data_IF_402281856035
#
_entry.id   IF_402281856035
#
_cell.length_a   1.000
_cell.length_b   1.000
_cell.length_c   1.000
_cell.angle_alpha   90.00
_cell.angle_beta   90.00
_cell.angle_gamma   90.00
#
_symmetry.space_group_name_H-M   'P 1'
#
loop_
_entity.id
_entity.type
_entity.pdbx_description
1 polymer ?
#
# COMPACT_ATOMS: atom_id res chain seq x y z
N UNK A 1 -12.50 -9.02 0.50
CA UNK A 1 -13.34 -7.70 0.60
C UNK A 1 -12.36 -7.16 2.28
N UNK A 2 -11.45 -7.48 2.22
CA UNK A 2 -10.79 -6.66 3.86
C UNK A 2 -9.98 -5.19 3.45
N UNK A 3 -9.33 -5.46 2.31
CA UNK A 3 -8.99 -3.91 1.80
C UNK A 3 -9.61 -2.54 2.03
N UNK A 4 -11.10 -2.29 1.74
CA UNK A 4 -12.18 -1.21 1.54
C UNK A 4 -12.00 -1.10 3.24
N UNK A 5 -12.13 -1.97 4.31
CA UNK A 5 -12.48 -1.80 5.70
C UNK A 5 -11.05 -1.06 6.18
N UNK A 6 -9.76 -1.99 5.55
CA UNK A 6 -8.78 -0.89 5.54
C UNK A 6 -8.18 0.30 5.50
N UNK A 7 -8.86 0.79 4.54
CA UNK A 7 -8.63 2.09 3.38
C UNK A 7 -9.79 2.90 4.18
N UNK A 8 -10.85 2.55 5.00
CA UNK A 8 -11.75 3.03 5.25
C UNK A 8 -11.45 3.41 6.70
N UNK A 9 -10.86 2.42 7.36
CA UNK A 9 -10.26 2.85 8.58
C UNK A 9 -8.62 3.88 8.59
N UNK A 10 -7.91 3.55 7.68
CA UNK A 10 -7.13 4.90 6.80
C UNK A 10 -7.52 6.13 6.34
N UNK A 11 -8.98 6.22 5.73
CA UNK A 11 -9.48 7.47 5.53
C UNK A 11 -9.94 7.94 7.31
N UNK A 12 -10.64 7.28 8.26
CA UNK A 12 -10.73 7.96 9.29
C UNK A 12 -9.82 8.31 10.15
N UNK A 13 -8.62 7.26 10.23
CA UNK A 13 -7.22 8.07 10.90
C UNK A 13 -6.74 8.98 10.76
N UNK A 14 -6.99 9.40 9.29
CA UNK A 14 -6.56 11.08 8.71
C UNK A 14 -7.58 11.92 9.60
N UNK A 15 -9.02 11.73 10.10
CA UNK A 15 -9.75 12.55 10.11
C UNK A 15 -9.76 13.11 11.88
N UNK A 16 -8.76 14.02 12.58
CA UNK A 16 -8.49 14.55 13.87
C UNK A 16 -9.76 14.92 14.15
N UNK A 17 -10.79 15.57 13.86
CA UNK A 17 -11.99 16.25 13.98
C UNK A 17 -13.16 15.60 14.76
N UNK A 18 -12.86 13.92 14.71
CA UNK A 18 -13.74 12.87 14.80
C UNK A 18 -12.80 11.99 16.27
N UNK A 19 -11.64 11.73 15.78
CA UNK A 19 -10.69 11.25 16.75
C UNK A 19 -9.70 12.06 17.55
N UNK A 20 -9.15 11.48 18.55
CA UNK A 20 -8.01 11.98 19.23
C UNK A 20 -7.00 11.57 18.86
N UNK A 21 -5.96 12.65 18.57
CA UNK A 21 -4.79 12.51 17.39
C UNK A 21 -3.80 11.23 18.09
N UNK A 22 -4.32 10.67 19.10
CA UNK A 22 -4.11 9.24 20.30
C UNK A 22 -4.36 8.02 19.59
N UNK A 23 -5.23 8.38 19.18
CA UNK A 23 -6.54 7.34 18.56
C UNK A 23 -6.14 7.26 16.96
N UNK A 24 -5.93 8.65 16.27
CA UNK A 24 -5.62 8.39 14.59
C UNK A 24 -4.03 7.60 14.54
N UNK A 25 -3.45 8.00 15.09
CA UNK A 25 -1.95 6.98 15.26
C UNK A 25 -2.24 5.79 15.56
N UNK A 26 -2.72 5.18 16.97
CA UNK A 26 -3.09 4.06 16.85
C UNK A 26 -3.49 3.15 15.76
N UNK A 27 -4.90 3.82 15.19
CA UNK A 27 -5.34 3.17 14.05
C UNK A 27 -4.56 3.24 12.79
N UNK A 28 -3.65 4.15 12.38
CA UNK A 28 -3.13 4.31 11.68
C UNK A 28 -1.74 3.20 11.43
N UNK A 29 -1.28 3.33 13.21
CA UNK A 29 -0.61 1.61 13.13
C UNK A 29 -0.93 0.45 13.00
N UNK A 30 -2.33 0.02 13.47
CA UNK A 30 -3.08 -0.94 13.16
C UNK A 30 -3.53 -1.11 12.08
N UNK A 31 -3.69 0.25 11.24
CA UNK A 31 -3.98 -0.47 9.89
C UNK A 31 -2.58 -0.34 8.48
N UNK A 32 -1.91 -0.30 8.83
CA UNK A 32 -0.52 0.51 8.14
C UNK A 32 0.04 -0.76 7.90
N UNK A 33 -0.05 -1.86 9.09
CA UNK A 33 1.01 -3.11 9.04
C UNK A 33 0.77 -4.28 7.78
N UNK A 34 1.21 -3.99 6.80
CA UNK A 34 0.24 -5.27 5.88
C UNK A 34 1.61 -5.94 5.79
N UNK A 35 1.08 -7.48 5.49
CA UNK A 35 2.04 -8.77 5.98
C UNK A 35 2.64 -8.74 5.14
N UNK A 36 4.02 -9.39 4.60
CA UNK A 36 4.97 -9.32 3.36
C UNK A 36 4.44 -10.38 2.86
N UNK A 37 4.30 -10.40 1.66
CA UNK A 37 4.37 -11.91 0.65
C UNK A 37 5.25 -12.29 0.56
N UNK A 38 4.97 -13.77 0.15
CA UNK A 38 6.09 -14.83 0.58
C UNK A 38 7.40 -14.25 -0.72
N UNK A 39 8.35 -14.78 -0.25
CA UNK A 39 9.53 -14.57 -1.36
C UNK A 39 9.45 -14.90 -3.14
N UNK A 40 9.02 -16.53 -2.78
CA UNK A 40 9.08 -17.43 -4.15
C UNK A 40 8.24 -16.46 -4.82
N UNK A 41 7.05 -15.42 -4.62
CA UNK A 41 6.58 -14.20 -5.48
C UNK A 41 7.44 -13.17 -5.69
N UNK A 42 8.56 -12.99 -4.69
CA UNK A 42 8.87 -12.08 -5.07
C UNK A 42 10.20 -12.24 -6.35
N UNK A 43 10.80 -13.15 -6.14
CA UNK A 43 11.69 -13.78 -7.02
C UNK A 43 10.66 -13.95 -8.70
N UNK A 44 10.12 -14.39 -8.32
CA UNK A 44 9.23 -14.55 -9.30
C UNK A 44 8.65 -13.21 -10.20
N UNK A 45 7.76 -11.79 -9.87
CA UNK A 45 7.77 -11.23 -9.60
C UNK A 45 9.63 -10.47 -10.76
N UNK A 46 10.44 -10.69 -10.10
CA UNK A 46 11.61 -10.35 -10.48
C UNK A 46 12.42 -10.71 -11.56
N UNK A 47 11.63 -12.13 -11.46
CA UNK A 47 12.26 -12.90 -13.03
C UNK A 47 11.34 -11.86 -14.67
N UNK A 48 9.82 -12.16 -14.03
CA UNK A 48 9.04 -11.68 -14.79
C UNK A 48 9.48 -10.39 -14.98
N UNK A 49 9.77 -9.02 -14.59
CA UNK A 49 10.43 -7.86 -14.84
C UNK A 49 11.40 -7.81 -15.68
N UNK A 50 12.72 -8.26 -15.00
CA UNK A 50 14.06 -7.94 -15.46
C UNK A 50 14.79 -8.99 -16.28
N UNK A 51 13.92 -10.40 -16.19
CA UNK A 51 14.44 -11.72 -17.30
C UNK A 51 15.62 -12.61 -16.22
N UNK A 52 15.75 -12.36 -15.02
CA UNK A 52 16.37 -13.13 -14.38
C UNK A 52 16.54 -13.04 -13.11
N UNK A 53 16.64 -13.96 -12.42
CA UNK A 53 16.60 -14.44 -11.09
C UNK A 53 17.72 -13.51 -9.95
N UNK A 54 17.15 -13.25 -8.70
CA UNK A 54 17.76 -12.22 -8.21
C UNK A 54 19.33 -11.99 -7.41
N UNK A 55 19.67 -13.48 -7.35
CA UNK A 55 21.01 -14.33 -7.85
C UNK A 55 21.59 -14.01 -8.79
N UNK A 56 21.44 -13.44 -9.73
CA UNK A 56 22.08 -13.14 -10.98
C UNK A 56 22.36 -11.79 -10.73
N UNK A 57 21.30 -11.05 -10.34
CA UNK A 57 20.98 -9.55 -10.80
C UNK A 57 21.80 -8.88 -10.15
N UNK A 58 22.28 -9.11 -8.15
CA UNK A 58 22.98 -8.67 -7.47
C UNK A 58 23.75 -9.45 -6.60
N UNK A 59 24.86 -8.91 -5.98
CA UNK A 59 26.06 -9.41 -5.22
C UNK A 59 25.40 -10.61 -3.85
N UNK A 60 24.06 -9.60 -3.32
CA UNK A 60 23.17 -10.26 -2.43
C UNK A 60 21.51 -9.85 -2.35
N UNK A 61 21.06 -10.96 -1.86
CA UNK A 61 19.71 -10.34 -2.23
C UNK A 61 18.97 -11.28 -0.22
N UNK A 62 18.57 -10.19 0.53
CA UNK A 62 17.40 -10.56 1.55
C UNK A 62 16.70 -11.37 1.23
N UNK A 63 15.95 -12.16 1.58
CA UNK A 63 14.72 -12.97 1.27
C UNK A 63 14.03 -12.29 2.24
N UNK A 64 14.07 -12.30 3.89
CA UNK A 64 13.55 -11.40 4.48
C UNK A 64 13.19 -9.81 4.24
N UNK A 65 11.85 -9.26 4.15
CA UNK A 65 11.98 -7.92 3.68
C UNK A 65 12.10 -6.87 4.63
N UNK A 66 13.17 -5.98 4.50
CA UNK A 66 12.64 -4.60 5.23
C UNK A 66 12.25 -4.17 5.38
N UNK A 67 11.26 -3.80 4.97
CA UNK A 67 9.46 -3.28 4.86
C UNK A 67 8.63 -3.57 4.24
N UNK A 68 7.56 -3.67 4.53
CA UNK A 68 6.12 -4.05 3.53
C UNK A 68 5.22 -3.00 3.70
N UNK A 69 4.46 -2.64 2.42
CA UNK A 69 3.34 -1.39 2.79
C UNK A 69 2.73 -1.94 1.55
N UNK A 70 1.09 -1.12 1.55
CA UNK A 70 -0.10 -1.62 0.81
C UNK A 70 0.06 -2.04 -0.74
N UNK A 71 1.21 -1.33 -1.39
CA UNK A 71 1.29 -1.56 -2.72
C UNK A 71 3.15 -2.51 -2.92
N UNK A 72 3.24 -2.54 -2.16
CA UNK A 72 4.39 -3.64 -2.37
C UNK A 72 5.60 -4.01 -0.93
N UNK A 73 6.82 -4.51 -1.42
CA UNK A 73 7.45 -4.63 -0.03
C UNK A 73 9.22 -3.99 -0.72
N UNK A 74 9.52 -3.97 0.46
CA UNK A 74 11.11 -3.54 0.53
C UNK A 74 12.23 -4.33 1.04
N UNK A 75 13.28 -4.91 -0.06
CA UNK A 75 14.16 -5.99 0.29
C UNK A 75 15.89 -4.96 -0.06
N UNK A 76 16.45 -5.86 0.87
CA UNK A 76 17.89 -5.09 1.07
C UNK A 76 19.01 -5.97 -0.43
N UNK A 77 19.65 -5.67 -1.13
CA UNK A 77 20.53 -5.86 -1.59
C UNK A 77 21.38 -5.68 -1.76
N UNK A 78 22.77 -5.78 -2.60
CA UNK A 78 23.98 -5.70 -2.71
C UNK A 78 24.66 -5.70 -4.51
N UNK A 79 25.26 -4.46 -4.98
CA UNK A 79 25.52 -4.16 -6.08
C UNK A 79 26.77 -3.99 -6.50
N UNK A 80 27.76 -3.95 -6.74
CA UNK A 80 29.20 -3.91 -6.76
C UNK A 80 29.57 -3.25 -5.67
N UNK A 81 28.89 -3.61 -4.60
CA UNK A 81 29.86 -3.51 -3.04
C UNK A 81 28.75 -2.34 -2.42
N UNK A 82 27.52 -1.50 -3.39
CA UNK A 82 26.32 -0.69 -2.91
C UNK A 82 25.88 -1.05 -2.32
N UNK A 83 24.83 -0.99 -1.39
CA UNK A 83 23.65 -1.44 -0.40
C UNK A 83 22.78 -0.77 -1.53
N UNK A 84 21.71 -1.43 -1.78
CA UNK A 84 20.72 -1.04 -2.43
C UNK A 84 18.94 -1.33 -2.28
N UNK A 85 18.45 -0.56 -1.66
CA UNK A 85 16.59 -1.03 -1.53
C UNK A 85 15.93 -1.04 -2.33
N UNK A 86 15.45 -2.54 -2.65
CA UNK A 86 14.94 -3.35 -4.10
C UNK A 86 13.31 -3.23 -3.25
N UNK A 87 12.63 -2.50 -4.37
CA UNK A 87 11.58 -2.46 -4.10
C UNK A 87 10.32 -3.24 -4.57
N UNK A 88 9.78 -4.58 -4.42
CA UNK A 88 9.23 -4.86 -5.31
C UNK A 88 7.70 -4.99 -5.17
N UNK A 89 6.63 -4.61 -6.21
CA UNK A 89 5.23 -4.19 -6.15
C UNK A 89 4.61 -5.37 -5.93
N UNK A 90 3.20 -5.42 -4.96
CA UNK A 90 2.44 -6.64 -5.13
C UNK A 90 1.81 -7.08 -6.40
N UNK A 91 1.54 -8.34 -6.36
CA UNK A 91 0.74 -8.84 -7.59
C UNK A 91 -0.51 -8.15 -7.64
N UNK A 92 -1.24 -7.73 -6.47
CA UNK A 92 -2.66 -7.28 -6.35
C UNK A 92 -2.27 -5.88 -6.71
N UNK A 93 -1.63 -5.03 -6.59
CA UNK A 93 -1.50 -4.04 -6.74
C UNK A 93 -2.12 -2.84 -7.35
N UNK A 94 -2.17 -3.48 -8.61
CA UNK A 94 -2.93 -2.73 -9.89
C UNK A 94 -4.49 -3.31 -9.88
N UNK A 95 -4.84 -4.19 -9.52
CA UNK A 95 -6.55 -4.94 -8.76
C UNK A 95 -6.62 -4.09 -7.69
N UNK A 96 -5.90 -3.63 -7.12
CA UNK A 96 -6.54 -3.06 -5.88
C UNK A 96 -6.58 -1.23 -6.16
N UNK A 97 -5.82 -1.18 -7.09
CA UNK A 97 -5.68 0.17 -7.36
C UNK A 97 -7.20 0.53 -8.20
N UNK A 98 -7.20 -0.36 -9.25
CA UNK A 98 -8.52 -0.12 -9.86
C UNK A 98 -9.77 -0.42 -8.91
N UNK A 99 -9.74 -1.25 -8.34
CA UNK A 99 -11.00 -1.17 -6.73
C UNK A 99 -10.76 -0.10 -6.07
N UNK A 100 -10.14 0.97 -5.60
CA UNK A 100 -10.54 2.16 -4.86
C UNK A 100 -10.63 3.22 -6.23
N UNK A 101 -10.57 3.28 -7.08
CA UNK A 101 -10.81 4.35 -7.96
C UNK A 101 -12.17 4.26 -8.07
N UNK A 102 -13.38 2.48 -8.29
CA UNK A 102 -14.57 2.63 -8.72
C UNK A 102 -15.16 3.01 -6.84
N UNK A 103 -14.98 2.55 -6.21
CA UNK A 103 -15.16 2.94 -4.67
C UNK A 103 -15.28 4.46 -5.04
N UNK A 104 -14.13 4.72 -4.82
CA UNK A 104 -14.36 6.32 -5.08
C UNK A 104 -15.67 7.39 -5.78
N UNK A 105 -15.47 6.58 -6.93
CA UNK A 105 -16.39 6.70 -8.09
C UNK A 105 -18.24 6.81 -8.19
N UNK A 106 -18.21 5.27 -7.24
CA UNK A 106 -19.75 4.86 -5.92
C UNK A 106 -19.49 5.76 -4.98
N UNK A 107 -19.04 6.46 -4.54
CA UNK A 107 -18.78 7.54 -3.06
C UNK A 107 -19.43 8.91 -3.96
N UNK A 108 -18.67 9.19 -4.88
CA UNK A 108 -19.27 10.70 -5.68
C UNK A 108 -20.30 10.19 -6.14
N UNK A 109 -20.80 9.80 -6.57
CA UNK A 109 -22.33 9.51 -7.19
C UNK A 109 -23.49 9.30 -6.12
N UNK A 110 -22.91 8.63 -4.89
CA UNK A 110 -23.74 9.00 -3.58
C UNK A 110 -23.87 10.09 -3.49
N UNK A 111 -22.76 11.05 -2.95
CA UNK A 111 -23.04 11.83 -2.31
C UNK A 111 -23.59 13.12 -4.06
N UNK A 112 -23.64 12.94 -4.57
CA UNK A 112 -24.22 14.07 -6.15
C UNK A 112 -25.84 13.37 -5.84
N UNK A 113 -26.28 11.94 -5.61
CA UNK A 113 -27.32 11.46 -5.20
C UNK A 113 -28.20 12.18 -3.92
N UNK A 114 -27.57 11.95 -2.73
CA UNK A 114 -27.83 13.10 -1.66
C UNK A 114 -28.01 14.28 -1.58
N UNK A 115 -27.74 15.10 -2.92
CA UNK A 115 -27.93 16.42 -2.97
C UNK A 115 -27.48 17.46 -1.84
N UNK A 116 -25.91 16.93 -0.94
CA UNK A 116 -25.15 17.44 -0.20
C UNK A 116 -24.10 18.80 -1.15
N UNK A 117 -24.82 20.01 -1.55
CA UNK A 117 -24.52 20.90 -2.02
C UNK A 117 -24.39 21.62 -0.52
N UNK A 118 -24.08 21.76 0.37
CA UNK A 118 -23.95 22.56 1.42
C UNK A 118 -22.47 22.38 2.65
N UNK A 119 -21.23 21.87 1.66
CA UNK A 119 -20.52 22.07 2.65
C UNK A 119 -19.54 22.46 2.15
N UNK A 120 -19.45 23.75 1.23
CA UNK A 120 -17.68 24.61 1.24
C UNK A 120 -18.41 26.04 1.47
N UNK A 121 -17.82 26.58 2.30
CA UNK A 121 -17.91 28.40 2.70
C UNK A 121 -19.00 28.47 4.15
N UNK A 122 -18.55 28.30 5.14
CA UNK A 122 -18.74 29.09 6.30
C UNK A 122 -17.69 28.73 7.28
N UNK A 123 -16.50 29.33 7.26
CA UNK A 123 -15.60 29.90 8.51
C UNK A 123 -14.27 29.90 8.22
#
# INVERSE_FOLDING_TARGET
MGGVYIKFGQMLALQPDILSLEYCNELFDLLDKVTPFAYDQVEALIVEELGRPPAELFDSFESQPLASASIGQVHVAYLNGQKLAVKVQRPSAQRDFVGDIQIMKGAIQLIRRLGLKRLYWTI
#
